data_IF_678454606015
#
_entry.id   IF_678454606015
#
_cell.length_a   1.000
_cell.length_b   1.000
_cell.length_c   1.000
_cell.angle_alpha   90.00
_cell.angle_beta   90.00
_cell.angle_gamma   90.00
#
_symmetry.space_group_name_H-M   'P 1'
#
loop_
_entity.id
_entity.type
_entity.pdbx_description
1 polymer ?
#
# COMPACT_ATOMS: atom_id res chain seq x y z
N UNK A 1 -8.94 -3.80 -21.51
CA UNK A 1 -8.74 -4.23 -20.44
C UNK A 1 -8.37 -5.56 -20.37
N UNK A 2 -7.46 -6.24 -19.29
CA UNK A 2 -7.01 -7.63 -18.89
C UNK A 2 -7.74 -7.30 -17.80
N UNK A 3 -8.03 -8.76 -17.16
CA UNK A 3 -8.11 -8.72 -15.77
C UNK A 3 -6.91 -8.41 -14.73
N UNK A 4 -6.04 -8.39 -14.70
CA UNK A 4 -4.66 -8.12 -14.42
C UNK A 4 -4.82 -6.39 -13.86
N UNK A 5 -5.37 -5.69 -15.17
CA UNK A 5 -5.32 -4.44 -14.97
C UNK A 5 -6.81 -4.08 -13.76
N UNK A 6 -7.52 -4.83 -14.23
CA UNK A 6 -8.76 -4.48 -13.12
C UNK A 6 -8.23 -4.58 -11.76
N UNK A 7 -7.86 -6.02 -11.40
CA UNK A 7 -7.21 -6.29 -10.34
C UNK A 7 -6.48 -5.51 -9.68
N UNK A 8 -4.96 -4.85 -10.03
CA UNK A 8 -4.25 -3.89 -9.83
C UNK A 8 -5.52 -2.68 -9.14
N UNK A 9 -6.00 -2.11 -9.87
CA UNK A 9 -6.87 -0.91 -10.07
C UNK A 9 -7.16 -1.09 -8.55
N UNK A 10 -7.89 -2.59 -8.75
CA UNK A 10 -8.96 -2.72 -7.48
C UNK A 10 -8.15 -2.35 -5.69
N UNK A 11 -6.85 -3.33 -5.97
CA UNK A 11 -5.75 -3.39 -4.87
C UNK A 11 -5.68 -1.45 -4.77
N UNK A 12 -5.59 -1.29 -5.32
CA UNK A 12 -4.74 0.60 -5.68
C UNK A 12 -5.72 0.93 -4.57
N UNK A 13 -7.20 0.91 -5.39
CA UNK A 13 -7.98 2.02 -5.09
C UNK A 13 -8.69 1.40 -3.17
N UNK A 14 -8.66 0.17 -2.73
CA UNK A 14 -8.62 0.01 -1.47
C UNK A 14 -7.41 -0.04 -0.69
N UNK A 15 -6.48 -0.47 -0.93
CA UNK A 15 -5.30 0.02 -0.26
C UNK A 15 -5.43 2.16 -0.03
N UNK A 16 -5.56 2.17 -1.14
CA UNK A 16 -5.35 3.83 -0.61
C UNK A 16 -6.77 4.40 0.47
N UNK A 17 -7.89 4.04 0.38
CA UNK A 17 -8.89 4.19 1.02
C UNK A 17 -8.33 3.72 2.37
N UNK A 18 -8.02 2.64 2.54
CA UNK A 18 -7.18 2.56 4.09
C UNK A 18 -5.75 3.24 4.49
N UNK A 19 -5.12 3.52 3.73
CA UNK A 19 -3.89 4.65 4.16
C UNK A 19 -4.68 5.99 4.16
N UNK A 20 -5.63 6.47 3.96
CA UNK A 20 -6.29 7.93 3.73
C UNK A 20 -6.61 8.12 5.55
N UNK A 21 -6.59 7.02 6.10
CA UNK A 21 -6.91 6.89 7.75
C UNK A 21 -5.98 7.43 8.87
N UNK A 22 -4.51 6.86 8.03
CA UNK A 22 -3.45 7.42 9.04
C UNK A 22 -2.36 8.77 8.20
N UNK A 23 -3.61 9.46 7.22
CA UNK A 23 -2.76 10.82 6.69
C UNK A 23 -1.82 11.52 7.45
N UNK A 24 -2.67 11.71 8.86
CA UNK A 24 -2.07 12.72 9.79
C UNK A 24 -1.30 12.05 10.55
N UNK A 25 -0.93 10.81 10.95
CA UNK A 25 0.02 10.04 11.72
C UNK A 25 1.25 10.19 11.54
N UNK A 26 2.26 10.10 12.58
CA UNK A 26 3.18 10.26 12.02
C UNK A 26 4.27 9.13 11.93
N UNK A 27 5.32 8.58 11.28
CA UNK A 27 6.00 7.08 10.27
C UNK A 27 6.58 6.91 11.65
N UNK A 28 5.84 5.92 12.17
CA UNK A 28 6.99 5.15 13.49
C UNK A 28 6.39 3.64 12.81
N UNK A 29 7.55 2.31 13.55
CA UNK A 29 6.99 1.22 13.68
C UNK A 29 5.52 0.60 14.06
N UNK A 30 5.28 1.40 14.80
CA UNK A 30 3.90 0.82 14.94
C UNK A 30 2.76 0.94 14.45
N UNK A 31 2.57 2.37 13.31
CA UNK A 31 2.09 2.79 12.58
C UNK A 31 2.24 2.01 11.26
N UNK A 32 3.83 1.81 11.16
CA UNK A 32 4.26 0.89 10.10
C UNK A 32 3.51 -0.52 9.81
N UNK A 33 3.54 -1.06 10.85
CA UNK A 33 2.74 -2.37 11.22
C UNK A 33 1.43 -2.53 11.16
N UNK A 34 0.36 -1.38 11.57
CA UNK A 34 -0.54 -1.48 11.23
C UNK A 34 -1.25 -1.20 10.02
N UNK A 35 -0.52 -0.41 9.27
CA UNK A 35 -0.20 -0.47 7.82
C UNK A 35 -0.42 -1.92 7.37
N UNK A 36 0.94 -2.27 7.73
CA UNK A 36 0.96 -3.83 7.03
C UNK A 36 -0.36 -4.56 6.94
N UNK A 37 -0.85 -4.74 8.43
CA UNK A 37 -1.79 -6.02 8.69
C UNK A 37 -2.93 -5.44 8.20
N UNK A 38 -3.31 -3.88 8.11
CA UNK A 38 -4.54 -3.80 7.09
C UNK A 38 -4.26 -3.93 5.97
N UNK A 39 -3.16 -3.79 5.29
CA UNK A 39 -3.45 -3.96 3.83
C UNK A 39 -3.60 -5.57 3.62
N UNK A 40 -2.80 -6.43 4.85
CA UNK A 40 -2.67 -7.65 4.43
C UNK A 40 -3.98 -8.24 4.51
N UNK A 41 -5.17 -8.00 4.88
CA UNK A 41 -6.43 -8.10 5.57
C UNK A 41 -7.24 -7.92 4.54
N UNK A 42 -6.87 -6.76 3.42
CA UNK A 42 -7.33 -6.52 2.10
C UNK A 42 -6.84 -7.49 1.31
N UNK A 43 -6.05 -8.03 1.22
CA UNK A 43 -5.36 -8.98 0.32
C UNK A 43 -5.92 -10.24 0.64
N UNK A 44 -6.42 -10.51 2.16
CA UNK A 44 -6.32 -11.69 1.75
C UNK A 44 -7.93 -11.61 1.81
N UNK A 45 -8.45 -10.95 2.10
CA UNK A 45 -10.62 -10.73 1.54
C UNK A 45 -10.20 -10.80 -0.13
N UNK A 46 -9.23 -10.63 -0.95
CA UNK A 46 -9.30 -10.64 -2.41
C UNK A 46 -8.67 -12.01 -2.63
N UNK A 47 -7.93 -12.50 -2.55
CA UNK A 47 -7.91 -13.80 -2.54
C UNK A 47 -8.58 -14.70 -2.52
N UNK A 48 -9.13 -14.76 -1.19
CA UNK A 48 -10.54 -15.78 -0.74
C UNK A 48 -11.11 -15.75 -2.08
N UNK A 49 -11.29 -14.81 -2.87
CA UNK A 49 -12.21 -15.28 -4.25
C UNK A 49 -11.35 -15.55 -5.61
N UNK A 50 -10.03 -15.90 -4.66
CA UNK A 50 -9.53 -16.78 -6.16
C UNK A 50 -8.65 -15.84 -6.94
N UNK A 51 -9.01 -14.17 -7.11
CA UNK A 51 -7.91 -13.76 -7.45
C UNK A 51 -6.72 -13.63 -7.47
N UNK A 52 -6.12 -13.77 -6.09
CA UNK A 52 -4.83 -13.44 -5.93
C UNK A 52 -4.31 -14.94 -5.71
N UNK A 53 -3.38 -15.28 -5.94
CA UNK A 53 -2.64 -16.82 -5.86
C UNK A 53 -1.36 -16.61 -4.61
N UNK A 54 -1.03 -15.26 -4.49
CA UNK A 54 0.18 -15.03 -3.49
C UNK A 54 0.21 -13.04 -3.33
N UNK A 55 0.22 -13.34 -2.05
CA UNK A 55 0.58 -11.47 -1.81
C UNK A 55 2.09 -11.41 -0.55
N UNK A 56 2.43 -10.13 -1.22
CA UNK A 56 3.53 -9.97 -0.18
C UNK A 56 3.11 -8.02 0.32
N UNK A 57 3.01 -7.65 1.34
CA UNK A 57 3.12 -6.35 1.70
C UNK A 57 4.45 -5.78 2.37
N UNK A 58 4.67 -5.03 2.61
CA UNK A 58 6.25 -4.42 2.88
C UNK A 58 5.80 -2.72 3.47
N UNK A 59 6.17 -2.73 4.50
CA UNK A 59 5.88 -1.57 5.25
C UNK A 59 6.63 -1.71 7.13
N UNK A 60 7.79 -1.16 6.38
CA UNK A 60 9.14 -1.09 7.21
C UNK A 60 10.19 -0.64 6.99
N UNK A 61 11.24 -0.68 7.84
CA UNK A 61 12.34 0.38 7.51
C UNK A 61 13.16 -0.15 6.83
N UNK A 62 13.36 -1.16 5.35
CA UNK A 62 13.59 -1.33 4.66
C UNK A 62 13.55 -0.40 3.41
N UNK A 63 11.68 -0.32 3.32
CA UNK A 63 11.15 0.94 2.17
C UNK A 63 11.04 2.51 2.96
N UNK A 64 10.99 2.59 4.36
CA UNK A 64 11.02 3.40 4.68
C UNK A 64 12.26 3.72 6.07
N UNK A 65 13.09 4.34 4.87
CA UNK A 65 14.76 5.10 5.25
C UNK A 65 14.27 6.08 6.21
N UNK A 66 15.10 6.30 7.03
CA UNK A 66 15.59 8.00 7.61
C UNK A 66 15.15 8.60 6.53
N UNK A 67 15.66 8.77 5.22
CA UNK A 67 14.93 9.68 4.46
C UNK A 67 13.80 9.94 4.36
N UNK A 68 12.88 8.99 4.22
CA UNK A 68 11.64 9.16 3.27
C UNK A 68 11.10 9.18 4.59
N UNK A 69 11.31 9.30 5.90
CA UNK A 69 10.77 9.08 7.34
C UNK A 69 10.62 10.87 7.73
N UNK A 70 12.04 11.78 7.33
CA UNK A 70 12.39 12.84 7.44
C UNK A 70 11.86 13.46 6.46
N UNK A 71 11.21 13.42 5.13
CA UNK A 71 11.00 14.07 4.46
C UNK A 71 8.99 13.74 5.07
N UNK A 72 8.80 12.92 5.55
CA UNK A 72 6.89 13.00 6.28
C UNK A 72 6.40 12.01 5.14
N UNK A 73 6.79 11.10 5.00
CA UNK A 73 6.30 9.92 3.92
C UNK A 73 6.13 8.49 4.53
N UNK A 74 5.45 7.86 3.98
CA UNK A 74 4.88 6.42 4.60
C UNK A 74 4.73 5.68 3.42
N UNK A 75 5.95 4.57 3.30
CA UNK A 75 5.89 3.96 2.01
C UNK A 75 5.47 2.43 2.16
N UNK A 76 4.15 2.31 1.63
CA UNK A 76 3.81 0.94 1.23
C UNK A 76 4.06 0.32 -0.11
N UNK A 77 4.97 -1.25 0.21
CA UNK A 77 4.88 -1.67 -1.11
C UNK A 77 4.67 -2.77 -1.40
N UNK A 78 3.54 -3.26 -2.27
CA UNK A 78 2.25 -4.31 -2.46
C UNK A 78 2.60 -5.30 -3.67
N UNK A 79 3.57 -6.25 -3.73
CA UNK A 79 3.32 -7.73 -4.69
C UNK A 79 2.54 -8.71 -4.72
N UNK A 80 1.87 -8.64 -6.28
CA UNK A 80 0.77 -9.46 -5.76
C UNK A 80 1.38 -10.33 -7.40
N UNK A 81 0.86 -11.78 -6.76
CA UNK A 81 0.92 -12.74 -7.75
C UNK A 81 -0.52 -13.47 -8.70
N UNK A 82 -1.10 -12.93 -9.39
CA UNK A 82 -2.20 -13.69 -9.87
C UNK A 82 -2.47 -14.96 -10.22
N UNK A 83 -3.92 -15.43 -9.51
CA UNK A 83 -4.19 -16.50 -9.59
C UNK A 83 -3.29 -17.35 -11.25
N UNK A 84 -3.92 -16.50 -12.22
CA UNK A 84 -3.92 -16.71 -13.51
C UNK A 84 -3.22 -15.45 -14.10
N UNK A 85 -2.31 -15.82 -15.16
CA UNK A 85 -1.36 -15.21 -15.91
C UNK A 85 0.03 -15.08 -15.35
N UNK A 86 0.80 -13.89 -16.09
CA UNK A 86 2.44 -14.33 -16.18
C UNK A 86 3.00 -13.47 -15.08
N UNK A 87 3.77 -13.70 -14.58
CA UNK A 87 4.24 -12.75 -13.88
C UNK A 87 3.83 -11.78 -12.19
N UNK A 88 4.52 -11.11 -11.51
CA UNK A 88 3.87 -10.15 -10.58
C UNK A 88 3.30 -8.93 -10.79
N UNK A 89 2.61 -8.46 -10.04
CA UNK A 89 2.42 -6.94 -10.05
C UNK A 89 3.29 -6.25 -9.25
N UNK A 90 3.73 -5.13 -9.15
CA UNK A 90 4.11 -4.45 -7.82
C UNK A 90 3.61 -3.07 -8.07
N UNK A 91 3.54 -2.45 -6.22
CA UNK A 91 2.96 -1.01 -6.53
C UNK A 91 3.36 -0.36 -5.13
N UNK A 92 3.56 0.46 -5.43
CA UNK A 92 4.23 1.64 -4.46
C UNK A 92 3.32 2.25 -4.13
N UNK A 93 2.53 2.45 -3.02
CA UNK A 93 2.38 3.68 -2.50
C UNK A 93 2.67 4.58 -1.61
N UNK A 94 2.38 6.23 -1.21
CA UNK A 94 3.09 6.83 -0.66
C UNK A 94 1.71 7.82 -0.11
N UNK A 95 2.13 7.61 1.26
CA UNK A 95 1.56 8.60 2.03
C UNK A 95 2.50 10.07 1.82
N UNK A 96 1.68 11.27 1.75
CA UNK A 96 2.67 12.33 1.90
C UNK A 96 1.58 12.72 3.59
N UNK A 97 2.22 12.78 4.59
CA UNK A 97 1.89 12.95 6.03
C UNK A 97 1.38 14.68 5.97
N UNK A 98 1.95 15.61 5.64
CA UNK A 98 1.32 16.74 4.99
C UNK A 98 0.87 17.15 4.03
N UNK A 99 1.02 16.58 3.11
CA UNK A 99 0.99 16.96 1.62
C UNK A 99 -0.30 17.58 1.18
N UNK A 100 -1.41 17.32 1.83
CA UNK A 100 -2.58 18.12 1.62
C UNK A 100 -2.84 19.52 2.07
N UNK A 101 -2.18 19.51 3.21
CA UNK A 101 -2.07 20.63 3.71
C UNK A 101 -0.88 21.81 2.96
N UNK A 102 0.13 20.87 2.80
CA UNK A 102 0.84 21.67 1.81
C UNK A 102 0.92 22.12 0.92
N UNK A 103 -0.01 21.57 0.03
CA UNK A 103 -0.76 21.55 -1.36
C UNK A 103 -1.76 22.38 -1.21
N UNK A 104 -2.41 22.52 -0.51
CA UNK A 104 -3.07 24.07 0.01
C UNK A 104 -2.56 25.31 -0.11
N UNK A 105 -1.45 25.44 0.65
CA UNK A 105 -0.96 26.53 0.70
C UNK A 105 -0.03 27.18 -0.38
N UNK A 106 0.98 25.81 -1.16
CA UNK A 106 1.40 26.73 -2.47
C UNK A 106 0.12 26.64 -3.20
#
# INVERSE_FOLDING_TARGET
HTGHDLLKMLVGELIEMMLQNYQWELNTSTLRDTIKTKADTILEKIAATGGVYAFINICDETNNTPEVIDNEMVILDTSIEPARGAGKMVQRLTIHKTGGLSSLIK
#
